data_IF_456820431523
#
_entry.id   IF_456820431523
#
_cell.length_a   1.000
_cell.length_b   1.000
_cell.length_c   1.000
_cell.angle_alpha   90.00
_cell.angle_beta   90.00
_cell.angle_gamma   90.00
#
_symmetry.space_group_name_H-M   'P 1'
#
loop_
_entity.id
_entity.type
_entity.pdbx_description
1 polymer ?
#
# COMPACT_ATOMS: atom_id res chain seq x y z
N UNK A 1 -33.31 22.63 -3.11
CA UNK A 1 -31.75 22.78 -3.08
C UNK A 1 -31.40 21.45 -2.58
N UNK A 2 -30.82 20.84 -3.40
CA UNK A 2 -30.70 19.16 -3.43
C UNK A 2 -29.03 19.32 -3.14
N UNK A 3 -28.63 18.73 -1.84
CA UNK A 3 -26.98 19.01 -1.65
C UNK A 3 -27.21 17.47 -2.55
N UNK A 4 -26.27 17.12 -3.25
CA UNK A 4 -25.63 16.30 -4.31
C UNK A 4 -24.48 15.83 -3.31
N UNK A 5 -25.18 14.68 -2.71
CA UNK A 5 -24.24 14.00 -1.45
C UNK A 5 -23.51 13.10 -2.76
N UNK A 6 -22.37 13.62 -3.33
CA UNK A 6 -21.34 12.97 -3.69
C UNK A 6 -21.34 11.47 -3.42
N UNK A 7 -21.64 10.36 -4.59
CA UNK A 7 -22.03 9.12 -3.63
C UNK A 7 -20.31 8.39 -3.33
N UNK A 8 -19.88 7.93 -1.60
CA UNK A 8 -18.91 7.80 -1.18
C UNK A 8 -18.75 6.80 -2.29
N UNK A 9 -17.75 6.65 -2.96
CA UNK A 9 -17.22 6.07 -4.04
C UNK A 9 -16.79 4.87 -3.01
N UNK A 10 -17.10 3.90 -2.83
CA UNK A 10 -17.44 2.69 -1.77
C UNK A 10 -16.19 2.21 -1.36
N UNK A 11 -15.11 2.95 -0.07
CA UNK A 11 -14.56 2.26 0.64
C UNK A 11 -13.87 1.10 0.59
N UNK A 12 -14.96 0.37 0.48
CA UNK A 12 -14.75 -1.28 -0.29
C UNK A 12 -14.15 -1.74 -1.47
N UNK A 13 -14.99 -1.09 -2.34
CA UNK A 13 -14.56 -0.73 -3.58
C UNK A 13 -13.39 -0.41 -4.30
N UNK A 14 -13.33 0.95 -3.38
CA UNK A 14 -11.71 1.42 -3.41
C UNK A 14 -10.47 0.84 -2.84
N UNK A 15 -10.56 0.28 -1.98
CA UNK A 15 -9.67 -1.04 -1.04
C UNK A 15 -9.64 -2.13 -1.53
N UNK A 16 -10.58 -2.97 -2.29
CA UNK A 16 -10.37 -4.10 -2.91
C UNK A 16 -10.11 -3.55 -4.50
N UNK A 17 -10.21 -2.51 -4.90
CA UNK A 17 -9.22 -2.29 -6.47
C UNK A 17 -7.88 -2.03 -6.29
N UNK A 18 -7.36 -1.77 -5.11
CA UNK A 18 -6.08 -1.50 -4.17
C UNK A 18 -5.11 -2.67 -4.20
N UNK A 19 -5.92 -3.37 -3.38
CA UNK A 19 -5.39 -4.90 -2.99
C UNK A 19 -5.35 -5.71 -4.73
N UNK A 20 -6.60 -5.48 -5.13
CA UNK A 20 -6.47 -6.02 -6.80
C UNK A 20 -5.22 -5.77 -7.28
N UNK A 21 -4.81 -4.71 -7.56
CA UNK A 21 -4.06 -4.11 -8.50
C UNK A 21 -2.34 -4.68 -7.98
N UNK A 22 -2.18 -4.25 -6.40
CA UNK A 22 -0.75 -4.83 -6.08
C UNK A 22 -0.45 -6.44 -6.29
N UNK A 23 -1.36 -7.45 -6.56
CA UNK A 23 -1.50 -8.42 -6.42
C UNK A 23 -1.93 -8.98 -7.57
N UNK A 24 -2.20 -7.96 -8.63
CA UNK A 24 -2.09 -8.60 -9.83
C UNK A 24 -0.84 -9.64 -10.43
N UNK A 25 -1.33 -10.54 -11.38
CA UNK A 25 -0.17 -11.89 -11.60
C UNK A 25 1.01 -11.15 -12.02
N UNK A 26 1.86 -11.35 -11.31
CA UNK A 26 3.27 -11.26 -12.38
C UNK A 26 4.04 -9.99 -11.20
N UNK A 27 3.08 -9.07 -10.35
CA UNK A 27 3.89 -8.27 -9.57
C UNK A 27 4.45 -9.26 -8.59
N UNK A 28 5.88 -8.70 -8.25
CA UNK A 28 6.33 -8.89 -6.88
C UNK A 28 6.92 -8.02 -6.09
N UNK A 29 5.96 -8.72 -4.84
CA UNK A 29 6.36 -7.38 -4.04
C UNK A 29 7.89 -8.45 -2.56
N UNK A 30 8.38 -7.49 -3.08
CA UNK A 30 10.04 -7.92 -2.00
C UNK A 30 10.22 -6.69 -0.53
N UNK A 31 10.69 -7.22 0.24
CA UNK A 31 11.47 -6.61 1.59
C UNK A 31 11.95 -5.54 1.19
N UNK A 32 12.18 -3.85 1.04
CA UNK A 32 12.54 -3.38 1.58
C UNK A 32 13.54 -2.97 2.69
N UNK A 33 14.99 -1.89 2.47
CA UNK A 33 15.24 -1.94 3.54
C UNK A 33 14.62 -1.45 4.67
N UNK A 34 15.44 -1.82 5.98
CA UNK A 34 14.19 -1.19 7.39
C UNK A 34 14.35 0.14 7.23
N UNK A 35 13.61 0.61 7.87
CA UNK A 35 13.96 2.34 7.87
C UNK A 35 14.85 2.60 9.04
N UNK A 36 15.55 3.08 8.79
CA UNK A 36 16.29 3.62 9.70
C UNK A 36 16.34 4.92 9.29
N UNK A 37 15.81 5.66 9.83
CA UNK A 37 15.42 7.31 10.06
C UNK A 37 16.16 8.09 11.36
N UNK A 38 17.16 8.65 11.06
CA UNK A 38 17.71 9.07 12.27
C UNK A 38 16.95 10.14 12.71
N UNK A 39 15.68 10.38 12.82
CA UNK A 39 14.34 10.79 13.42
C UNK A 39 13.71 10.28 13.87
N UNK A 40 12.51 11.04 14.51
CA UNK A 40 11.12 10.49 15.02
C UNK A 40 10.06 9.59 14.51
N UNK A 41 10.04 8.41 14.28
CA UNK A 41 9.80 7.60 13.48
C UNK A 41 7.82 7.79 13.68
N UNK A 42 7.61 8.14 12.21
CA UNK A 42 5.85 8.35 12.41
C UNK A 42 4.94 7.33 12.65
N UNK A 43 4.33 7.26 13.62
CA UNK A 43 3.29 6.81 14.14
C UNK A 43 1.75 6.39 13.55
N UNK A 44 2.04 6.92 12.17
CA UNK A 44 0.50 6.62 11.63
C UNK A 44 0.64 7.05 10.02
N UNK A 45 -0.44 6.18 9.39
CA UNK A 45 -0.60 6.60 7.86
C UNK A 45 -0.35 8.72 7.69
N UNK A 46 -0.97 9.09 8.76
CA UNK A 46 -1.04 10.88 8.52
C UNK A 46 0.32 11.33 8.26
N UNK A 47 0.63 11.22 9.51
CA UNK A 47 2.40 11.44 9.94
C UNK A 47 3.23 11.10 8.82
N UNK A 48 3.11 10.06 7.92
CA UNK A 48 3.72 9.15 7.11
C UNK A 48 3.52 10.07 5.65
N UNK A 49 2.23 10.28 5.57
CA UNK A 49 1.42 11.10 4.05
C UNK A 49 2.56 12.73 4.12
N UNK A 50 2.47 13.31 5.38
CA UNK A 50 3.06 14.68 5.34
C UNK A 50 4.49 14.65 5.21
N UNK A 51 5.30 13.52 5.76
CA UNK A 51 6.96 13.01 5.29
C UNK A 51 6.57 13.07 3.69
N UNK A 52 5.96 12.13 3.18
CA UNK A 52 5.91 11.36 1.60
C UNK A 52 5.65 13.07 0.69
N UNK A 53 4.66 13.63 1.42
CA UNK A 53 4.54 15.65 1.19
C UNK A 53 5.96 16.10 0.90
N UNK A 54 6.15 16.12 1.76
CA UNK A 54 7.44 16.67 2.58
C UNK A 54 8.77 16.27 1.51
N UNK A 55 8.83 15.57 0.49
CA UNK A 55 9.64 14.84 -0.25
C UNK A 55 9.46 14.86 -1.92
N UNK A 56 8.13 15.84 -1.87
CA UNK A 56 7.53 16.01 -3.44
C UNK A 56 6.47 14.85 -3.44
N UNK A 57 6.08 14.60 -3.27
CA UNK A 57 4.84 13.36 -3.31
C UNK A 57 3.64 13.66 -3.70
N UNK A 58 3.11 13.91 -4.38
CA UNK A 58 1.60 14.57 -4.04
C UNK A 58 0.22 13.30 -3.60
N UNK A 59 -0.39 13.55 -3.27
CA UNK A 59 -1.15 12.51 -2.38
C UNK A 59 -2.69 12.62 -3.30
N UNK A 60 -2.96 11.49 -3.78
CA UNK A 60 -4.09 11.20 -4.55
C UNK A 60 -4.94 10.75 -3.94
N UNK A 61 -5.30 9.91 -2.59
CA UNK A 61 -5.91 9.33 -2.45
C UNK A 61 -5.42 9.02 -0.70
N UNK A 62 -6.58 9.41 0.33
CA UNK A 62 -6.81 8.76 1.90
C UNK A 62 -7.69 8.81 2.54
N UNK A 63 -7.97 7.24 2.80
CA UNK A 63 -8.87 6.38 3.01
C UNK A 63 -8.50 6.21 4.95
N UNK A 64 -10.09 6.43 5.44
CA UNK A 64 -10.33 6.27 6.61
C UNK A 64 -10.22 7.24 7.99
N UNK A 65 -10.93 7.36 9.17
CA UNK A 65 -10.83 8.33 9.77
C UNK A 65 -11.05 8.19 11.38
N UNK A 66 -9.35 7.83 11.94
CA UNK A 66 -7.87 8.55 11.22
C UNK A 66 -7.63 7.69 10.03
N UNK A 67 -6.85 8.22 9.22
CA UNK A 67 -6.42 7.46 7.62
C UNK A 67 -5.74 6.32 8.44
N UNK A 68 -5.84 4.93 7.80
CA UNK A 68 -5.60 3.69 7.60
C UNK A 68 -4.83 3.30 6.53
N UNK A 69 -5.01 4.43 5.23
CA UNK A 69 -4.41 3.90 3.87
C UNK A 69 -4.03 5.29 3.03
N UNK A 70 -3.27 5.67 2.43
CA UNK A 70 -2.97 6.49 1.47
C UNK A 70 -2.18 6.48 0.39
N UNK A 71 -2.75 6.55 -0.34
CA UNK A 71 -1.57 6.43 -2.15
C UNK A 71 -1.32 7.87 -2.31
N UNK A 72 -0.23 7.89 -2.51
CA UNK A 72 0.96 8.92 -3.31
C UNK A 72 1.55 8.71 -4.28
N UNK A 73 2.14 9.76 -5.31
CA UNK A 73 3.01 9.56 -6.27
C UNK A 73 3.94 11.03 -7.39
N UNK A 74 5.02 10.84 -7.14
CA UNK A 74 6.02 11.29 -7.76
C UNK A 74 6.49 10.92 -8.60
N UNK A 75 6.16 11.49 -9.93
CA UNK A 75 6.78 11.50 -11.45
C UNK A 75 6.43 9.86 -11.67
N UNK A 76 7.08 9.03 -11.52
CA UNK A 76 6.36 7.30 -11.88
C UNK A 76 6.74 6.98 -10.78
N UNK A 77 6.99 7.53 -9.50
CA UNK A 77 6.83 6.71 -8.46
C UNK A 77 6.07 6.59 -7.34
N UNK A 78 5.22 5.68 -7.55
CA UNK A 78 4.39 4.94 -6.46
C UNK A 78 4.45 4.97 -4.95
N UNK A 79 3.64 5.28 -4.08
CA UNK A 79 4.13 4.66 -2.70
C UNK A 79 2.37 4.91 -1.97
N UNK A 80 2.26 3.52 -1.80
CA UNK A 80 1.13 3.14 -1.02
C UNK A 80 1.49 3.17 0.64
N UNK A 81 0.77 3.96 1.31
CA UNK A 81 1.16 3.99 2.85
C UNK A 81 0.04 3.42 3.24
N UNK A 82 0.08 2.10 4.67
CA UNK A 82 -1.11 1.60 5.26
C UNK A 82 -0.51 1.52 6.72
N UNK A 83 -1.58 1.19 7.58
CA UNK A 83 -1.58 0.36 8.81
C UNK A 83 -2.68 -0.76 8.43
N UNK A 84 -2.30 -1.71 8.61
CA UNK A 84 -2.95 -3.40 8.46
C UNK A 84 -3.79 -3.55 9.82
N UNK A 85 -4.72 -3.09 9.36
CA UNK A 85 -6.19 -3.27 10.53
C UNK A 85 -6.55 -4.95 11.20
N UNK A 86 -6.21 -5.81 10.10
CA UNK A 86 -5.66 -7.51 10.47
C UNK A 86 -4.86 -7.43 11.30
N UNK A 87 -5.04 -7.99 12.73
CA UNK A 87 -4.26 -8.46 13.70
C UNK A 87 -3.32 -9.41 13.07
N UNK A 88 -3.97 -10.59 12.47
CA UNK A 88 -2.97 -11.44 11.48
C UNK A 88 -2.15 -10.90 10.55
N UNK A 89 -2.82 -10.21 9.76
CA UNK A 89 -1.83 -9.95 8.67
C UNK A 89 -0.58 -8.78 9.47
N UNK A 90 -1.01 -7.98 10.32
CA UNK A 90 -0.36 -7.37 11.29
C UNK A 90 0.73 -8.14 11.98
N UNK A 91 0.51 -9.71 12.60
CA UNK A 91 1.53 -10.11 13.18
C UNK A 91 2.56 -10.78 12.18
N UNK A 92 1.93 -11.15 10.78
CA UNK A 92 2.84 -11.60 9.70
C UNK A 92 4.25 -10.80 9.13
N UNK A 93 3.62 -9.09 9.00
CA UNK A 93 4.57 -8.44 8.88
C UNK A 93 5.39 -7.47 9.62
N UNK A 94 5.24 -7.31 10.97
CA UNK A 94 6.15 -6.59 12.05
C UNK A 94 7.39 -7.52 12.05
N UNK A 95 7.43 -8.43 12.12
CA UNK A 95 8.26 -9.26 12.52
C UNK A 95 8.90 -10.13 10.95
N UNK A 96 8.72 -9.91 10.20
CA UNK A 96 8.75 -10.30 8.67
C UNK A 96 8.60 -11.50 8.55
N UNK A 97 8.36 -12.16 9.23
CA UNK A 97 7.58 -13.61 9.60
C UNK A 97 7.09 -14.07 8.13
N UNK A 98 6.70 -13.44 7.41
CA UNK A 98 5.86 -13.53 5.69
C UNK A 98 6.11 -12.63 5.06
N UNK A 99 6.40 -12.64 3.69
CA UNK A 99 6.30 -11.85 2.87
C UNK A 99 4.99 -11.46 2.28
N UNK A 100 4.55 -10.51 1.97
CA UNK A 100 3.07 -9.94 1.26
C UNK A 100 2.99 -11.21 0.14
N UNK A 101 3.79 -11.62 -0.58
CA UNK A 101 4.20 -12.45 -1.58
C UNK A 101 3.41 -14.05 -0.67
N UNK A 102 3.75 -14.19 0.10
CA UNK A 102 3.76 -15.57 0.73
C UNK A 102 2.29 -16.23 0.33
N UNK A 103 2.16 -17.10 -0.25
CA UNK A 103 0.72 -17.49 -0.49
C UNK A 103 -0.62 -17.59 0.46
N UNK A 104 0.03 -17.99 1.69
CA UNK A 104 -1.08 -17.73 2.57
C UNK A 104 -1.80 -16.20 3.08
N UNK A 105 -0.70 -15.77 3.32
CA UNK A 105 -0.86 -13.93 3.41
C UNK A 105 -1.65 -13.68 2.21
N UNK A 106 -1.25 -13.73 0.90
CA UNK A 106 -2.11 -12.82 -0.62
C UNK A 106 -3.34 -14.02 -0.16
N UNK A 107 -3.91 -15.47 -0.29
CA UNK A 107 -4.97 -16.33 -0.06
C UNK A 107 -5.99 -15.21 1.06
N UNK A 108 -5.75 -15.14 2.23
CA UNK A 108 -6.21 -14.62 2.73
C UNK A 108 -5.90 -12.72 2.56
N UNK A 109 -5.58 -12.06 2.34
CA UNK A 109 -5.72 -10.89 1.57
C UNK A 109 -6.68 -10.47 0.40
N UNK A 110 -6.65 -11.44 -0.43
CA UNK A 110 -8.06 -11.73 -1.34
C UNK A 110 -9.38 -12.14 -0.69
N UNK A 111 -9.00 -13.11 -0.02
CA UNK A 111 -10.25 -13.51 0.65
C UNK A 111 -10.70 -12.31 1.39
N UNK A 112 -10.23 -11.68 2.26
CA UNK A 112 -10.58 -10.30 2.77
C UNK A 112 -11.37 -8.82 2.06
N UNK A 113 -10.94 -9.40 0.27
CA UNK A 113 -11.53 -8.35 -0.39
C UNK A 113 -12.70 -9.19 -1.60
N UNK A 114 -13.18 -10.34 -0.84
CA UNK A 114 -13.69 -11.28 -1.73
C UNK A 114 -13.74 -11.19 -2.91
N UNK A 115 -12.39 -11.76 -3.12
CA UNK A 115 -11.63 -11.90 -4.58
C UNK A 115 -10.88 -13.54 -4.52
N UNK A 116 -10.55 -14.61 -5.19
CA UNK A 116 -10.02 -15.40 -5.57
C UNK A 116 -8.87 -15.56 -6.42
N UNK A 117 -7.72 -15.97 -6.34
CA UNK A 117 -6.60 -16.11 -7.54
C UNK A 117 -7.31 -15.90 -8.71
N UNK A 118 -7.92 -16.78 -9.30
CA UNK A 118 -8.27 -16.68 -10.88
C UNK A 118 -8.93 -15.11 -11.04
N UNK A 119 -9.56 -14.26 -10.45
CA UNK A 119 -10.32 -12.95 -10.38
C UNK A 119 -9.30 -12.29 -10.83
N UNK A 120 -8.39 -12.18 -10.46
CA UNK A 120 -6.56 -11.29 -10.44
C UNK A 120 -5.93 -11.24 -11.95
N UNK A 121 -6.42 -10.16 -12.55
CA UNK A 121 -6.11 -9.95 -13.43
C UNK A 121 -4.19 -10.24 -14.13
N UNK A 122 -3.62 -10.14 -15.31
CA UNK A 122 -2.15 -10.34 -15.30
C UNK A 122 -1.64 -9.18 -15.56
N UNK A 123 -0.75 -8.50 -14.65
CA UNK A 123 -0.43 -7.45 -14.59
C UNK A 123 0.40 -7.10 -15.73
N UNK A 124 -0.28 -6.09 -16.99
CA UNK A 124 0.37 -4.99 -18.15
C UNK A 124 1.72 -5.52 -18.42
N UNK A 125 2.41 -4.69 -17.03
CA UNK A 125 3.98 -4.57 -16.89
C UNK A 125 3.89 -5.41 -15.63
N UNK A 126 4.49 -6.19 -15.33
CA UNK A 126 5.09 -6.69 -14.03
C UNK A 126 5.50 -5.98 -13.73
N UNK A 127 5.61 -5.38 -12.20
CA UNK A 127 6.12 -4.59 -11.65
C UNK A 127 6.87 -5.29 -10.03
N UNK A 128 7.88 -4.88 -9.62
CA UNK A 128 8.77 -4.93 -8.40
C UNK A 128 8.63 -3.83 -7.61
N UNK A 129 7.79 -4.40 -6.60
CA UNK A 129 7.31 -3.59 -5.16
C UNK A 129 8.21 -3.77 -3.80
N UNK A 130 8.59 -2.56 -3.40
CA UNK A 130 9.35 -3.05 -1.40
C UNK A 130 8.54 -2.65 -0.80
N UNK A 131 8.05 -3.10 0.44
CA UNK A 131 7.67 -3.10 1.61
C UNK A 131 8.76 -2.55 2.51
N UNK A 132 8.63 -1.72 2.91
CA UNK A 132 9.31 -0.74 4.28
C UNK A 132 8.34 -0.64 5.65
N UNK A 133 8.58 -1.04 6.82
CA UNK A 133 7.69 -1.10 7.81
C UNK A 133 8.26 0.32 8.46
N UNK A 134 7.69 0.97 9.13
CA UNK A 134 7.81 1.99 10.13
C UNK A 134 7.16 2.10 11.22
N UNK A 135 7.23 1.73 12.65
CA UNK A 135 6.44 1.37 13.62
C UNK A 135 5.14 0.96 13.78
N UNK A 136 4.92 -0.15 12.73
CA UNK A 136 3.13 -0.69 12.50
C UNK A 136 2.69 -0.34 10.95
N UNK A 137 3.58 1.29 10.63
CA UNK A 137 3.06 1.90 9.01
C UNK A 137 4.07 1.37 8.06
N UNK A 138 2.78 0.45 7.06
CA UNK A 138 3.86 -0.21 5.98
C UNK A 138 4.02 0.87 4.66
N UNK A 139 4.89 0.87 4.17
CA UNK A 139 4.80 1.90 2.51
C UNK A 139 5.33 0.68 1.89
N UNK A 140 5.03 0.41 0.71
CA UNK A 140 5.24 -0.15 -0.25
C UNK A 140 5.34 1.36 -1.76
N UNK A 141 6.19 0.78 -2.39
CA UNK A 141 6.92 1.53 -3.55
C UNK A 141 7.38 0.82 -4.38
N UNK A 142 6.87 1.09 -5.92
CA UNK A 142 7.81 0.83 -7.07
C UNK A 142 9.11 1.07 -7.47
N UNK A 143 9.82 0.04 -7.49
CA UNK A 143 11.10 0.02 -7.89
C UNK A 143 11.92 0.44 -9.46
N UNK A 144 10.75 -0.24 -10.15
CA UNK A 144 10.57 0.01 -11.56
C UNK A 144 10.37 1.83 -11.91
N UNK A 145 10.56 2.52 -11.35
CA UNK A 145 9.95 3.94 -11.07
C UNK A 145 10.77 4.89 -10.42
N UNK A 146 12.19 3.97 -10.76
CA UNK A 146 13.69 4.34 -10.23
C UNK A 146 13.90 5.75 -11.08
N UNK A 147 14.00 7.05 -10.03
CA UNK A 147 14.63 7.88 -11.82
C UNK A 147 15.84 7.31 -12.65
N UNK A 148 15.70 7.06 -14.24
CA UNK A 148 17.27 6.94 -14.86
C UNK A 148 18.55 8.03 -13.61
N UNK A 149 19.63 7.38 -13.50
CA UNK A 149 20.52 7.07 -12.52
C UNK A 149 20.97 7.91 -13.90
N UNK A 150 20.95 9.29 -14.35
CA UNK A 150 21.90 10.42 -15.14
C UNK A 150 23.03 10.59 -14.82
#
# INVERSE_FOLDING_TARGET
>A
MSEKTRPATDLAAIIKSLKSYLLEKGHRIERGPSYEGQGKTPASVAEMVKRYEGRGYTKYMQVGTPPIYAMLARGHQEAHIFQPQDPQVREWLEDDRKALNDPAVRAHLLQSAGLSESELPAARKPQVFRVAEVEGVFVITNEDASPERR
#
